data_IF_845143165308
#
_entry.id   IF_845143165308
#
_cell.length_a   1.000
_cell.length_b   1.000
_cell.length_c   1.000
_cell.angle_alpha   90.00
_cell.angle_beta   90.00
_cell.angle_gamma   90.00
#
_symmetry.space_group_name_H-M   'P 1'
#
loop_
_entity.id
_entity.type
_entity.pdbx_description
1 polymer ?
#
# COMPACT_ATOMS: atom_id res chain seq x y z
N UNK A 1 -17.36 4.39 26.82
CA UNK A 1 -16.84 5.93 26.12
C UNK A 1 -16.56 4.57 24.86
N UNK A 2 -16.96 4.90 24.00
CA UNK A 2 -16.26 4.07 22.63
C UNK A 2 -14.96 4.41 22.37
N UNK A 3 -13.74 3.40 22.70
CA UNK A 3 -13.10 3.69 21.38
C UNK A 3 -12.90 4.13 20.18
N UNK A 4 -13.03 4.57 19.11
CA UNK A 4 -12.63 4.54 18.10
C UNK A 4 -11.34 3.82 17.65
N UNK A 5 -11.47 2.73 16.75
CA UNK A 5 -10.80 2.07 16.41
C UNK A 5 -10.05 2.80 15.29
N UNK A 6 -8.88 3.20 14.71
CA UNK A 6 -8.15 3.34 14.04
C UNK A 6 -7.62 3.12 12.74
N UNK A 7 -8.29 2.95 11.56
CA UNK A 7 -8.37 2.53 10.28
C UNK A 7 -7.42 2.91 9.24
N UNK A 8 -6.90 1.98 8.79
CA UNK A 8 -5.65 2.89 7.46
C UNK A 8 -5.65 1.51 6.32
N UNK A 9 -5.88 2.37 5.09
CA UNK A 9 -5.22 1.59 3.70
C UNK A 9 -3.94 1.47 3.11
N UNK A 10 -3.81 0.70 2.51
CA UNK A 10 -2.49 1.00 1.72
C UNK A 10 -2.24 0.08 -0.30
N UNK A 11 -1.51 0.56 -0.55
CA UNK A 11 -1.76 -0.26 -2.10
C UNK A 11 -0.70 -0.82 -2.35
N UNK A 12 -0.35 -2.24 -2.87
CA UNK A 12 0.64 -2.82 -3.53
C UNK A 12 0.23 -2.79 -5.00
N UNK A 13 1.25 -1.56 -5.86
CA UNK A 13 0.93 -1.58 -6.89
C UNK A 13 1.89 -1.70 -8.03
N UNK A 14 1.17 -2.71 -8.72
CA UNK A 14 1.88 -3.84 -9.46
C UNK A 14 1.92 -3.72 -10.81
N UNK A 15 3.25 -3.42 -11.51
CA UNK A 15 3.16 -3.17 -13.21
C UNK A 15 3.18 -4.03 -13.68
N UNK A 16 1.97 -4.73 -14.95
CA UNK A 16 1.83 -5.40 -15.38
C UNK A 16 3.04 -5.94 -16.46
N UNK A 17 3.43 -4.94 -16.87
CA UNK A 17 4.23 -4.93 -18.41
C UNK A 17 5.36 -5.27 -17.61
N UNK A 18 6.09 -4.96 -16.59
CA UNK A 18 7.57 -4.88 -16.14
C UNK A 18 7.61 -6.04 -14.46
N UNK A 19 6.73 -6.09 -14.44
CA UNK A 19 6.27 -7.02 -12.77
C UNK A 19 7.09 -6.67 -11.75
N UNK A 20 7.31 -5.39 -11.47
CA UNK A 20 7.52 -4.74 -10.71
C UNK A 20 6.48 -3.62 -9.65
N UNK A 21 7.20 -3.81 -8.59
CA UNK A 21 6.20 -2.94 -7.65
C UNK A 21 6.48 -1.83 -6.99
N UNK A 22 5.69 -0.47 -6.84
CA UNK A 22 6.24 0.68 -6.36
C UNK A 22 6.35 0.72 -4.73
N UNK A 23 7.55 0.90 -4.60
CA UNK A 23 7.67 1.68 -2.85
C UNK A 23 8.18 3.12 -2.65
N UNK A 24 7.60 3.81 -1.88
CA UNK A 24 8.00 5.08 -1.62
C UNK A 24 8.33 5.04 -0.47
N UNK A 25 9.64 6.48 -0.43
CA UNK A 25 10.37 6.67 0.46
C UNK A 25 10.03 7.85 1.60
N UNK A 26 9.77 7.22 2.95
CA UNK A 26 8.42 7.86 3.84
C UNK A 26 9.87 9.15 4.01
N UNK A 27 9.59 10.33 4.20
CA UNK A 27 9.67 11.58 5.08
C UNK A 27 8.76 12.43 5.87
N UNK A 28 8.39 11.62 6.27
CA UNK A 28 7.05 11.64 8.06
C UNK A 28 8.13 11.30 8.74
N UNK A 29 7.46 12.04 10.29
CA UNK A 29 8.59 11.77 11.57
C UNK A 29 8.27 10.31 12.01
N UNK A 30 7.46 10.03 11.57
CA UNK A 30 7.33 8.52 11.87
C UNK A 30 7.50 7.38 10.71
N UNK A 31 8.68 6.70 11.09
CA UNK A 31 9.40 5.81 10.64
C UNK A 31 9.88 6.16 9.27
N UNK A 32 10.78 7.29 9.80
CA UNK A 32 11.04 8.13 8.32
C UNK A 32 12.27 7.18 7.82
N UNK A 33 12.64 7.57 6.11
CA UNK A 33 13.84 6.75 5.79
C UNK A 33 13.26 5.80 5.60
N UNK A 34 12.39 4.83 6.12
CA UNK A 34 11.80 3.56 5.27
C UNK A 34 10.77 3.65 4.05
N UNK A 35 10.73 2.30 3.70
CA UNK A 35 10.24 2.24 2.39
C UNK A 35 8.82 1.51 2.83
N UNK A 36 7.54 2.18 2.36
CA UNK A 36 6.33 1.92 2.59
C UNK A 36 5.42 2.06 0.67
N UNK A 37 3.95 1.81 1.23
CA UNK A 37 3.01 1.57 0.17
C UNK A 37 2.56 2.83 0.44
N UNK A 38 1.85 3.39 -0.92
CA UNK A 38 0.62 4.00 -1.23
C UNK A 38 -0.53 4.48 -0.27
N UNK A 39 -0.79 4.95 0.71
CA UNK A 39 -2.06 4.83 1.45
C UNK A 39 -2.13 5.53 2.35
N UNK A 40 -3.01 5.54 3.70
CA UNK A 40 -2.78 6.22 4.99
C UNK A 40 -4.38 5.78 5.46
N UNK A 41 -4.75 6.74 6.38
CA UNK A 41 -5.66 6.88 7.49
C UNK A 41 -6.92 7.02 6.40
N UNK A 42 -7.90 6.43 6.87
CA UNK A 42 -9.59 5.74 6.80
C UNK A 42 -10.22 7.08 7.56
N UNK A 43 -10.75 8.29 6.83
CA UNK A 43 -11.24 9.31 7.58
C UNK A 43 -13.05 9.17 7.81
N UNK A 44 -13.54 9.99 8.70
CA UNK A 44 -14.60 10.01 8.73
C UNK A 44 -15.32 9.82 8.17
N UNK A 45 -16.66 8.82 7.10
CA UNK A 45 -17.39 9.00 6.81
C UNK A 45 -16.94 8.41 5.34
N UNK A 46 -15.68 7.87 4.85
CA UNK A 46 -15.26 7.53 4.09
C UNK A 46 -15.56 5.44 3.95
N UNK A 47 -15.68 5.02 3.18
CA UNK A 47 -15.45 3.55 3.01
C UNK A 47 -13.90 3.23 2.91
N UNK A 48 -13.30 2.52 2.87
CA UNK A 48 -11.60 2.22 2.60
C UNK A 48 -11.37 2.45 1.21
N UNK A 49 -12.15 1.63 0.38
CA UNK A 49 -11.97 2.03 -1.09
C UNK A 49 -11.74 3.54 -1.40
N UNK A 50 -12.67 4.58 -0.86
CA UNK A 50 -13.03 6.19 -0.99
C UNK A 50 -11.41 6.40 -0.17
N UNK A 51 -11.13 5.90 0.79
CA UNK A 51 -9.62 6.26 1.37
C UNK A 51 -8.41 6.27 0.74
N UNK A 52 -8.49 5.16 -0.12
CA UNK A 52 -7.31 4.40 -0.96
C UNK A 52 -7.47 5.46 -2.03
N UNK A 53 -8.51 5.82 -2.95
CA UNK A 53 -8.61 6.59 -4.17
C UNK A 53 -8.13 7.92 -3.54
N UNK A 54 -8.33 8.51 -2.48
CA UNK A 54 -8.22 9.91 -2.11
C UNK A 54 -6.90 9.56 -1.69
N UNK A 55 -6.07 8.75 -1.29
CA UNK A 55 -4.72 9.11 -0.57
C UNK A 55 -3.65 8.27 -2.08
N UNK A 56 -4.16 7.65 -3.17
CA UNK A 56 -3.31 7.36 -3.95
C UNK A 56 -2.97 8.76 -4.57
N UNK A 57 -4.57 9.63 -5.12
CA UNK A 57 -4.50 11.14 -5.81
C UNK A 57 -3.54 11.64 -5.41
N UNK A 58 -3.40 12.16 -3.78
CA UNK A 58 -2.60 12.80 -2.95
C UNK A 58 -1.02 12.40 -3.12
N UNK A 59 -1.08 11.25 -3.32
CA UNK A 59 0.75 10.53 -3.03
C UNK A 59 1.20 10.53 -4.43
N UNK A 60 0.51 10.02 -5.18
CA UNK A 60 0.90 9.85 -6.48
C UNK A 60 0.40 10.40 -7.51
N UNK A 61 -0.51 11.51 -7.42
CA UNK A 61 -1.11 12.63 -8.25
C UNK A 61 -1.67 12.37 -9.52
N UNK A 62 -2.40 10.40 -9.25
CA UNK A 62 -2.92 10.25 -10.46
C UNK A 62 -4.23 8.76 -10.32
N UNK A 63 -5.15 8.36 -10.86
CA UNK A 63 -6.58 7.90 -10.29
C UNK A 63 -5.98 6.64 -11.27
N UNK A 64 -6.59 5.51 -9.89
CA UNK A 64 -6.66 4.18 -10.63
C UNK A 64 -7.95 3.84 -10.45
N UNK A 65 -8.11 2.74 -11.82
CA UNK A 65 -9.50 1.86 -12.15
C UNK A 65 -9.79 1.23 -11.14
N UNK A 66 -11.48 0.96 -10.43
CA UNK A 66 -11.78 0.04 -9.89
C UNK A 66 -11.60 -1.26 -9.63
N UNK A 67 -11.89 -1.49 -11.01
CA UNK A 67 -11.93 -2.40 -11.55
C UNK A 67 -10.55 -3.60 -11.22
N UNK A 68 -9.47 -2.92 -11.57
CA UNK A 68 -7.71 -3.26 -11.34
C UNK A 68 -7.45 -3.44 -9.48
N UNK A 69 -8.81 -2.81 -8.88
CA UNK A 69 -7.88 -3.48 -7.32
C UNK A 69 -8.43 -4.41 -6.45
N UNK A 70 -7.68 -5.53 -5.79
CA UNK A 70 -8.10 -6.90 -4.94
C UNK A 70 -7.50 -6.41 -3.89
N UNK A 71 -8.53 -6.89 -2.71
CA UNK A 71 -8.02 -7.45 -1.51
C UNK A 71 -7.06 -8.12 -1.09
N UNK A 72 -6.05 -8.06 -0.22
CA UNK A 72 -4.49 -8.89 -0.16
C UNK A 72 -5.15 -9.23 1.59
N UNK A 73 -4.89 -8.30 2.11
CA UNK A 73 -5.43 -8.37 3.74
C UNK A 73 -6.05 -7.58 4.07
N UNK A 74 -6.34 -7.74 5.34
CA UNK A 74 -6.81 -6.78 6.54
C UNK A 74 -6.28 -7.30 7.87
N UNK A 75 -5.82 -6.67 8.77
CA UNK A 75 -4.88 -7.20 9.73
C UNK A 75 -5.93 -6.29 11.03
N UNK A 76 -5.79 -7.04 11.85
CA UNK A 76 -6.48 -6.50 13.05
C UNK A 76 -5.59 -6.29 14.31
N UNK A 77 -5.17 -5.49 15.22
CA UNK A 77 -4.46 -5.51 15.86
C UNK A 77 -5.04 -6.15 17.65
N UNK A 78 -4.14 -6.55 18.59
CA UNK A 78 -4.33 -7.70 19.21
C UNK A 78 -5.39 -7.09 20.25
N UNK A 79 -5.66 -5.86 20.23
CA UNK A 79 -6.31 -4.94 21.39
C UNK A 79 -7.63 -4.73 20.29
N UNK A 80 -7.65 -4.97 18.82
CA UNK A 80 -8.99 -4.19 17.95
C UNK A 80 -9.12 -2.76 17.86
N UNK A 81 -7.94 -2.31 18.58
CA UNK A 81 -8.02 -0.83 17.97
C UNK A 81 -7.64 -0.13 16.81
N UNK A 82 -6.52 -1.34 15.81
CA UNK A 82 -6.50 -0.62 14.98
C UNK A 82 -6.76 -1.76 13.67
N UNK A 83 -6.56 -1.70 12.53
CA UNK A 83 -7.60 -2.11 11.32
C UNK A 83 -6.54 -1.66 10.32
N UNK A 84 -5.93 -2.48 9.23
CA UNK A 84 -5.15 -2.19 8.58
C UNK A 84 -5.33 -3.25 7.03
N UNK A 85 -5.82 -1.94 5.57
CA UNK A 85 -6.28 -3.06 4.59
C UNK A 85 -5.29 -2.59 3.43
N UNK A 86 -4.90 -3.39 3.13
CA UNK A 86 -3.93 -3.99 1.95
C UNK A 86 -4.65 -4.35 0.82
N UNK A 87 -4.29 -3.65 -0.58
CA UNK A 87 -4.90 -3.85 -1.44
C UNK A 87 -4.16 -4.34 -2.29
N UNK A 88 -4.41 -5.23 -3.77
CA UNK A 88 -2.86 -5.29 -4.86
C UNK A 88 -3.91 -4.62 -6.11
N UNK A 89 -3.08 -3.34 -6.63
CA UNK A 89 -3.65 -3.13 -7.74
C UNK A 89 -2.67 -3.17 -9.00
N UNK A 90 -3.29 -2.66 -10.46
CA UNK A 90 -2.43 -3.48 -11.52
C UNK A 90 -2.76 -2.44 -12.16
N UNK A 91 -1.43 -1.95 -12.79
CA UNK A 91 -1.21 -0.87 -13.84
C UNK A 91 -0.59 -1.01 -14.33
N UNK A 92 -0.81 -0.96 -16.24
CA UNK A 92 -0.30 -1.75 -17.61
C UNK A 92 1.31 -0.95 -17.73
N UNK A 93 1.73 -0.16 -16.92
CA UNK A 93 3.03 0.51 -17.53
C UNK A 93 3.49 1.68 -16.31
N UNK A 94 4.96 1.29 -15.78
CA UNK A 94 5.03 1.85 -14.73
C UNK A 94 5.42 3.41 -15.09
N UNK A 95 5.02 4.15 -13.95
CA UNK A 95 4.64 6.00 -13.83
C UNK A 95 5.26 6.69 -13.06
N UNK A 96 6.13 7.66 -13.23
CA UNK A 96 6.74 9.06 -12.34
C UNK A 96 5.62 9.08 -11.66
N UNK A 97 5.45 8.91 -10.47
CA UNK A 97 5.00 9.53 -9.16
C UNK A 97 4.86 11.06 -8.97
N UNK A 98 3.65 11.90 -9.05
CA UNK A 98 4.00 13.61 -8.34
C UNK A 98 4.20 13.23 -6.76
N UNK A 99 5.06 12.99 -5.91
CA UNK A 99 4.99 12.52 -4.57
C UNK A 99 5.06 13.93 -4.33
N UNK A 100 4.10 14.34 -3.01
CA UNK A 100 4.20 15.11 -2.08
C UNK A 100 5.28 14.91 -1.09
N UNK A 101 4.89 16.07 -0.24
CA UNK A 101 5.66 16.07 1.10
C UNK A 101 5.74 15.12 1.96
N UNK A 102 5.15 13.65 1.71
CA UNK A 102 4.95 12.75 3.07
C UNK A 102 6.14 11.73 2.40
N UNK A 103 6.92 12.03 0.93
CA UNK A 103 7.84 11.16 0.71
C UNK A 103 8.68 11.98 -0.13
N UNK A 104 9.94 11.39 0.20
CA UNK A 104 11.15 11.85 -0.96
C UNK A 104 11.57 11.15 -2.06
N UNK A 105 10.82 9.87 -2.01
CA UNK A 105 11.74 9.23 -3.45
C UNK A 105 10.75 8.03 -3.87
N UNK A 106 10.42 7.22 -4.87
CA UNK A 106 10.25 5.82 -4.93
C UNK A 106 11.11 5.18 -5.77
N UNK A 107 10.72 3.68 -5.90
CA UNK A 107 11.46 3.04 -6.73
C UNK A 107 10.48 1.57 -7.51
N UNK A 108 10.53 1.31 -8.69
CA UNK A 108 9.94 0.07 -8.84
C UNK A 108 10.73 -1.33 -8.85
N UNK A 109 10.56 -2.12 -8.51
CA UNK A 109 11.17 -3.79 -8.08
C UNK A 109 10.59 -4.99 -7.86
N UNK A 110 10.89 -5.82 -8.16
CA UNK A 110 10.07 -6.92 -8.21
C UNK A 110 9.93 -7.18 -6.36
N UNK A 111 8.82 -7.54 -6.60
CA UNK A 111 8.19 -8.33 -4.95
C UNK A 111 9.71 -8.51 -3.74
N UNK A 112 10.28 -9.78 -4.53
CA UNK A 112 11.32 -10.09 -3.85
C UNK A 112 12.96 -9.51 -3.59
N UNK A 113 12.67 -8.13 -4.30
CA UNK A 113 13.78 -7.31 -4.55
C UNK A 113 13.45 -6.11 -3.54
N UNK A 114 12.54 -6.15 -2.57
CA UNK A 114 12.44 -4.77 -2.20
C UNK A 114 12.78 -3.60 -1.62
N UNK A 115 13.01 -3.02 -1.06
CA UNK A 115 13.93 -1.81 -0.84
C UNK A 115 13.99 -1.97 0.47
N UNK A 116 15.29 -1.24 1.54
CA UNK A 116 15.28 -2.19 2.74
C UNK A 116 15.87 -0.37 3.43
N UNK A 117 15.47 0.07 4.48
CA UNK A 117 14.13 -0.52 5.32
C UNK A 117 12.66 -0.59 5.22
N UNK A 118 11.87 -1.42 5.54
CA UNK A 118 10.98 -1.49 4.94
C UNK A 118 10.11 -0.76 6.32
N UNK A 119 8.73 0.07 6.18
CA UNK A 119 7.94 0.45 7.07
C UNK A 119 7.55 -0.95 7.84
N UNK A 120 7.41 -1.15 9.36
CA UNK A 120 7.29 -2.16 9.85
C UNK A 120 6.14 -2.84 9.74
N UNK A 121 4.89 -2.16 9.34
CA UNK A 121 3.73 -2.26 8.77
C UNK A 121 3.89 -3.20 7.74
N UNK A 122 4.74 -3.07 6.44
CA UNK A 122 4.63 -3.57 5.37
C UNK A 122 5.49 -4.57 5.40
N UNK A 123 7.04 -5.01 6.26
CA UNK A 123 7.86 -5.61 6.51
C UNK A 123 6.87 -6.85 7.51
N UNK A 124 6.22 -6.45 8.30
CA UNK A 124 4.90 -7.78 9.03
C UNK A 124 4.08 -8.33 7.69
N UNK A 125 3.70 -7.99 7.05
CA UNK A 125 2.56 -7.87 5.76
C UNK A 125 3.19 -9.20 4.61
N UNK A 126 4.86 -8.95 4.42
CA UNK A 126 5.53 -9.91 3.60
C UNK A 126 6.27 -11.13 4.84
N UNK A 127 6.24 -10.71 5.62
CA UNK A 127 6.57 -12.10 6.17
C UNK A 127 5.40 -13.35 6.73
N UNK A 128 4.01 -12.81 6.12
CA UNK A 128 3.06 -14.06 6.25
C UNK A 128 3.34 -14.30 5.06
N UNK A 129 3.46 -16.10 4.79
CA UNK A 129 3.70 -16.73 3.71
C UNK A 129 2.66 -16.59 3.10
N UNK A 130 1.38 -16.50 4.06
CA UNK A 130 -0.15 -17.14 2.83
C UNK A 130 -0.45 -15.90 2.17
N UNK A 131 0.04 -14.55 2.80
CA UNK A 131 -0.27 -13.18 1.88
C UNK A 131 0.92 -13.04 0.79
N UNK A 132 2.02 -13.17 0.90
CA UNK A 132 2.98 -13.43 -0.27
C UNK A 132 2.55 -14.88 -1.39
N UNK A 133 2.29 -16.09 -0.77
CA UNK A 133 1.51 -16.06 -1.99
C UNK A 133 0.52 -16.08 -3.00
N UNK A 134 -0.45 -15.52 -2.01
CA UNK A 134 -1.73 -14.68 -2.60
C UNK A 134 -1.53 -13.66 -3.68
N UNK A 135 0.16 -12.52 -3.50
CA UNK A 135 -0.08 -11.99 -3.63
C UNK A 135 0.82 -12.52 -5.16
N UNK A 136 1.73 -13.77 -5.09
CA UNK A 136 1.94 -14.44 -6.35
C UNK A 136 0.97 -14.67 -6.83
N UNK A 137 0.00 -15.53 -6.70
CA UNK A 137 -1.44 -16.08 -7.28
C UNK A 137 -1.76 -15.09 -8.36
N UNK A 138 -2.15 -13.91 -7.46
CA UNK A 138 -2.37 -12.53 -8.40
C UNK A 138 -1.84 -12.08 -9.48
N UNK A 139 -0.42 -12.65 -9.40
CA UNK A 139 0.20 -11.97 -9.97
C UNK A 139 0.62 -13.10 -11.66
N UNK A 140 0.04 -14.07 -11.21
CA UNK A 140 -0.26 -15.44 -12.78
C UNK A 140 -1.66 -15.28 -13.52
N UNK A 141 -2.74 -14.40 -12.59
CA UNK A 141 -4.11 -14.53 -13.34
C UNK A 141 -4.84 -13.53 -13.82
N UNK A 142 -3.43 -12.32 -14.01
CA UNK A 142 -3.54 -10.91 -14.41
C UNK A 142 -3.44 -10.96 -15.70
#
# INVERSE_FOLDING_TARGET
>A
METSTLEGCGALIYCKSTHRYLFLLRNSNRYRNSWGLAGGKVEKGETVTQALHREILEELGGEIADAKIRPIEKFTSDNKNFVYHTFHIVVDHEFIPELNHEHDGYCWVPLEKYPKPLHPGVWRTFKFEAVVNKIKTLEQVI
#
